data_IF_669444259532
#
_entry.id   IF_669444259532
#
_cell.length_a   1.000
_cell.length_b   1.000
_cell.length_c   1.000
_cell.angle_alpha   90.00
_cell.angle_beta   90.00
_cell.angle_gamma   90.00
#
_symmetry.space_group_name_H-M   'P 1'
#
loop_
_entity.id
_entity.type
_entity.pdbx_description
1 polymer ?
#
# COMPACT_ATOMS: atom_id res chain seq x y z
N UNK A 1 -27.99 -2.14 -22.91
CA UNK A 1 -27.79 -3.19 -22.06
C UNK A 1 -26.05 -2.35 -21.62
N UNK A 2 -25.86 -1.83 -20.44
CA UNK A 2 -24.50 -0.68 -20.33
C UNK A 2 -23.59 -1.60 -19.30
N UNK A 3 -22.52 -2.27 -19.76
CA UNK A 3 -21.75 -2.82 -18.84
C UNK A 3 -20.03 -2.07 -18.41
N UNK A 4 -20.88 -1.22 -17.22
CA UNK A 4 -19.72 -0.15 -16.96
C UNK A 4 -18.72 -1.40 -15.20
N UNK A 5 -18.03 -1.93 -16.11
CA UNK A 5 -17.15 -2.86 -15.47
C UNK A 5 -15.95 -1.83 -15.09
N UNK A 6 -16.43 -0.80 -13.80
CA UNK A 6 -15.35 0.03 -13.21
C UNK A 6 -13.98 -0.50 -12.77
N UNK A 7 -12.67 -0.60 -13.84
CA UNK A 7 -12.16 -1.34 -13.61
C UNK A 7 -10.78 -0.43 -12.92
N UNK A 8 -11.51 -0.89 -11.28
CA UNK A 8 -10.70 -0.10 -10.25
C UNK A 8 -9.04 -0.25 -10.19
N UNK A 9 -8.43 -0.65 -10.74
CA UNK A 9 -7.10 -0.75 -10.98
C UNK A 9 -6.23 0.56 -10.30
N UNK A 10 -5.54 0.29 -9.40
CA UNK A 10 -5.28 1.40 -8.72
C UNK A 10 -3.56 1.09 -9.14
N UNK A 11 -3.20 2.56 -9.84
CA UNK A 11 -1.83 2.49 -9.67
C UNK A 11 -0.42 2.82 -8.28
N UNK A 12 0.43 2.00 -8.47
CA UNK A 12 0.94 2.27 -6.99
C UNK A 12 2.29 2.17 -7.40
N UNK A 13 3.01 3.73 -7.28
CA UNK A 13 4.30 4.04 -7.77
C UNK A 13 5.30 3.40 -6.18
N UNK A 14 6.47 2.72 -5.89
CA UNK A 14 7.27 2.26 -5.05
C UNK A 14 8.51 2.62 -5.05
N UNK A 15 9.62 3.04 -4.13
CA UNK A 15 10.35 3.09 -4.42
C UNK A 15 11.33 2.09 -4.09
N UNK A 16 11.99 1.34 -4.17
CA UNK A 16 12.89 0.00 -3.92
C UNK A 16 14.53 -0.10 -4.15
N UNK A 17 15.17 -0.49 -3.05
CA UNK A 17 16.18 -0.31 -3.42
C UNK A 17 16.55 -1.13 -4.64
N UNK A 18 18.21 -0.56 -5.53
CA UNK A 18 18.28 -1.00 -7.00
C UNK A 18 18.84 -2.64 -6.95
N UNK A 19 18.74 -3.32 -6.09
CA UNK A 19 19.72 -4.41 -6.11
C UNK A 19 18.12 -5.36 -5.87
N UNK A 20 16.91 -4.38 -5.15
CA UNK A 20 15.70 -5.52 -5.76
C UNK A 20 15.65 -5.20 -6.95
N UNK A 21 15.07 -3.77 -7.04
CA UNK A 21 14.97 -3.77 -8.50
C UNK A 21 15.80 -4.78 -9.81
N UNK A 22 17.17 -4.99 -9.70
CA UNK A 22 17.75 -6.30 -10.52
C UNK A 22 17.56 -7.23 -10.08
N UNK A 23 16.76 -8.03 -9.11
CA UNK A 23 16.76 -8.42 -8.75
C UNK A 23 14.96 -9.63 -9.74
N UNK A 24 13.91 -8.05 -8.99
CA UNK A 24 12.49 -8.48 -9.81
C UNK A 24 13.06 -8.62 -11.43
N UNK A 25 13.81 -7.81 -11.63
CA UNK A 25 14.61 -7.67 -13.32
C UNK A 25 14.73 -9.39 -13.36
N UNK A 26 15.81 -9.98 -13.16
CA UNK A 26 16.51 -11.44 -13.13
C UNK A 26 15.05 -12.23 -13.41
N UNK A 27 13.99 -12.39 -12.14
CA UNK A 27 12.39 -13.00 -12.10
C UNK A 27 11.62 -12.70 -13.45
N UNK A 28 12.02 -11.48 -14.26
CA UNK A 28 10.83 -11.21 -15.40
C UNK A 28 11.39 -11.35 -16.47
N UNK A 29 13.10 -11.17 -16.61
CA UNK A 29 13.76 -12.25 -17.78
C UNK A 29 13.52 -13.49 -17.71
N UNK A 30 13.67 -14.73 -16.68
CA UNK A 30 13.59 -15.59 -16.33
C UNK A 30 12.62 -16.86 -16.74
N UNK A 31 11.17 -16.14 -16.71
CA UNK A 31 9.77 -15.97 -16.57
C UNK A 31 8.98 -15.79 -17.46
N UNK A 32 9.23 -14.60 -18.11
CA UNK A 32 9.33 -14.06 -19.28
C UNK A 32 7.81 -13.25 -19.15
N UNK A 33 8.09 -13.02 -17.60
CA UNK A 33 6.80 -11.84 -17.18
C UNK A 33 7.54 -10.44 -16.62
N UNK A 34 6.25 -9.15 -16.92
CA UNK A 34 6.76 -8.28 -16.40
C UNK A 34 7.30 -8.28 -15.00
N UNK A 35 8.13 -7.00 -14.49
CA UNK A 35 8.83 -7.01 -13.34
C UNK A 35 6.96 -6.42 -11.93
N UNK A 36 6.73 -5.36 -12.89
CA UNK A 36 5.08 -5.34 -11.94
C UNK A 36 4.87 -6.41 -11.44
N UNK A 37 4.53 -7.75 -12.35
CA UNK A 37 3.47 -8.78 -11.73
C UNK A 37 4.31 -9.52 -10.67
N UNK A 38 6.06 -9.45 -10.44
CA UNK A 38 5.94 -10.08 -9.09
C UNK A 38 6.11 -8.94 -7.98
N UNK A 39 6.41 -7.42 -8.23
CA UNK A 39 5.73 -6.54 -7.19
C UNK A 39 4.56 -6.86 -7.32
N UNK A 40 3.34 -6.58 -7.25
CA UNK A 40 1.98 -7.11 -7.62
C UNK A 40 1.62 -8.56 -6.56
N UNK A 41 2.36 -9.46 -6.82
CA UNK A 41 2.85 -10.55 -6.56
C UNK A 41 2.86 -10.32 -4.69
N UNK A 42 4.19 -10.16 -4.60
CA UNK A 42 4.78 -9.78 -3.40
C UNK A 42 4.07 -8.68 -2.23
N UNK A 43 3.51 -8.01 -2.71
CA UNK A 43 2.38 -7.31 -2.22
C UNK A 43 1.01 -8.19 -1.64
N UNK A 44 0.36 -9.27 -2.49
CA UNK A 44 -0.95 -9.62 -2.73
C UNK A 44 -0.76 -10.66 -1.83
N UNK A 45 0.81 -11.84 -1.66
CA UNK A 45 0.77 -12.89 -0.77
C UNK A 45 1.54 -12.01 0.67
N UNK A 46 2.23 -11.19 0.30
CA UNK A 46 3.07 -10.38 1.21
C UNK A 46 2.03 -9.94 2.78
N UNK A 47 1.12 -9.28 2.40
CA UNK A 47 0.31 -8.34 2.96
C UNK A 47 -0.11 -9.18 4.44
N UNK A 48 -0.67 -10.60 4.23
CA UNK A 48 -0.98 -10.73 5.59
C UNK A 48 0.11 -11.16 6.78
N UNK A 49 1.85 -11.23 6.01
CA UNK A 49 2.79 -11.76 6.76
C UNK A 49 3.57 -10.61 7.21
N UNK A 50 3.06 -8.97 6.46
CA UNK A 50 2.85 -8.26 7.55
C UNK A 50 2.36 -6.94 7.93
N UNK A 51 0.95 -7.93 8.04
CA UNK A 51 0.03 -7.40 9.03
C UNK A 51 0.30 -7.83 10.62
N UNK A 52 0.93 -9.07 10.60
CA UNK A 52 0.91 -10.23 11.43
C UNK A 52 2.42 -9.48 12.59
N UNK A 53 3.09 -8.98 11.86
CA UNK A 53 4.32 -8.01 12.71
C UNK A 53 3.93 -6.36 12.61
N UNK A 54 3.03 -6.17 12.49
CA UNK A 54 2.76 -4.96 12.34
C UNK A 54 1.27 -4.20 12.77
N UNK A 55 0.84 -4.98 13.41
CA UNK A 55 -0.69 -4.61 13.55
C UNK A 55 -0.89 -5.13 15.45
N UNK A 56 -1.36 -4.87 15.91
CA UNK A 56 -1.97 -4.70 17.13
C UNK A 56 -2.90 -6.16 17.13
N UNK A 57 -2.81 -7.24 18.24
CA UNK A 57 -3.58 -8.47 17.81
C UNK A 57 -4.95 -8.26 17.92
N UNK A 58 -5.66 -6.92 18.20
CA UNK A 58 -6.64 -6.67 18.90
C UNK A 58 -7.16 -5.81 17.11
N UNK A 59 -6.27 -5.64 16.44
CA UNK A 59 -6.91 -5.06 15.21
C UNK A 59 -6.75 -6.09 13.85
N UNK A 60 -5.62 -6.95 14.46
CA UNK A 60 -5.48 -8.22 13.22
C UNK A 60 -6.40 -9.64 13.11
N UNK A 61 -7.02 -9.41 14.77
CA UNK A 61 -8.18 -10.39 14.96
C UNK A 61 -9.50 -9.86 14.00
N UNK A 62 -9.51 -8.49 13.72
CA UNK A 62 -10.67 -8.21 13.18
C UNK A 62 -10.45 -8.14 11.46
N UNK A 63 -8.89 -7.20 10.99
CA UNK A 63 -9.29 -7.79 9.58
C UNK A 63 -8.66 -9.23 8.83
N UNK A 64 -8.60 -10.25 10.45
CA UNK A 64 -9.16 -11.38 9.60
C UNK A 64 -10.60 -11.75 9.62
N UNK A 65 -11.33 -11.16 10.33
CA UNK A 65 -12.72 -11.32 10.24
C UNK A 65 -13.51 -10.80 9.25
N UNK A 66 -12.73 -10.13 8.49
CA UNK A 66 -13.04 -9.21 7.45
C UNK A 66 -12.95 -7.40 7.73
N UNK A 67 -13.01 -7.16 8.80
CA UNK A 67 -13.50 -5.98 8.95
C UNK A 67 -12.30 -5.37 9.63
N UNK A 68 -12.42 -4.00 8.04
CA UNK A 68 -11.44 -3.20 7.87
C UNK A 68 -11.72 -2.50 9.21
N UNK A 69 -11.12 -1.85 10.57
CA UNK A 69 -11.53 -1.23 11.06
C UNK A 69 -11.20 0.62 10.37
N UNK A 70 -12.25 1.37 10.67
CA UNK A 70 -11.83 2.83 10.33
C UNK A 70 -10.50 3.05 10.87
N UNK A 71 -9.53 4.06 10.22
CA UNK A 71 -8.42 4.48 10.79
C UNK A 71 -9.36 5.50 11.52
N UNK A 72 -9.07 5.55 13.09
CA UNK A 72 -9.38 6.75 13.82
C UNK A 72 -8.67 8.19 13.17
N UNK A 73 -9.64 9.31 12.59
CA UNK A 73 -9.17 10.09 11.97
C UNK A 73 -8.55 11.22 13.12
N UNK A 74 -8.52 11.06 14.53
CA UNK A 74 -7.63 11.85 15.42
C UNK A 74 -6.39 11.26 15.45
N UNK A 75 -5.92 9.69 15.03
CA UNK A 75 -4.75 9.42 15.58
C UNK A 75 -3.83 10.15 14.06
N UNK A 76 -4.16 10.58 12.84
CA UNK A 76 -3.75 11.07 11.94
C UNK A 76 -3.57 12.10 11.99
N UNK A 77 -3.55 12.90 12.92
CA UNK A 77 -3.61 14.79 13.51
C UNK A 77 -2.17 15.07 13.54
N UNK A 78 -0.97 14.22 12.91
CA UNK A 78 0.18 14.88 12.59
C UNK A 78 0.06 15.67 11.35
N UNK A 79 -1.30 16.09 10.75
CA UNK A 79 -1.99 16.68 9.62
C UNK A 79 -2.08 18.07 9.63
N UNK A 80 -1.97 18.40 10.86
CA UNK A 80 -1.85 19.94 10.94
C UNK A 80 -0.45 20.79 11.74
N UNK A 81 1.20 19.86 11.77
CA UNK A 81 1.72 20.61 12.08
C UNK A 81 2.33 21.69 11.10
N UNK A 82 1.60 22.03 10.02
CA UNK A 82 1.82 22.46 8.89
C UNK A 82 0.84 23.57 8.32
N UNK A 83 -0.54 23.86 9.29
CA UNK A 83 -1.68 24.21 8.81
C UNK A 83 -1.58 26.03 9.35
N UNK A 84 -0.64 26.19 9.41
CA UNK A 84 -0.77 27.41 9.87
C UNK A 84 0.40 28.85 9.93
N UNK A 85 0.90 28.63 9.12
CA UNK A 85 2.15 30.18 8.74
C UNK A 85 1.51 30.81 7.14
N UNK A 86 0.30 31.18 7.33
CA UNK A 86 0.10 32.10 6.20
C UNK A 86 -0.70 33.31 6.40
N UNK A 87 -0.52 34.20 6.66
CA UNK A 87 -0.88 35.69 7.20
C UNK A 87 -0.66 36.83 8.41
N UNK A 88 0.85 36.75 8.93
CA UNK A 88 0.95 37.82 9.50
C UNK A 88 2.17 38.81 8.86
N UNK A 89 1.99 39.33 7.73
CA UNK A 89 2.63 40.26 6.86
C UNK A 89 1.85 41.23 6.10
N UNK A 90 1.06 42.39 6.84
CA UNK A 90 1.78 43.70 6.87
C UNK A 90 0.90 44.75 7.51
#
# INVERSE_FOLDING_TARGET
MRRNATNKLKVVAVRVDPKIEQRLRLLADATGRKQSFFLQQLIESGIGAIEEIWLPPAVLAQVREGVLPSPDPTKNSTADLFGDVAGQNV
#
